data_IF_996863586567
#
_entry.id   IF_996863586567
#
_cell.length_a   1.000
_cell.length_b   1.000
_cell.length_c   1.000
_cell.angle_alpha   90.00
_cell.angle_beta   90.00
_cell.angle_gamma   90.00
#
_symmetry.space_group_name_H-M   'P 1'
#
loop_
_entity.id
_entity.type
_entity.pdbx_description
1 polymer ?
#
# COMPACT_ATOMS: atom_id res chain seq x y z
N UNK A 1 9.30 3.24 -17.47
CA UNK A 1 7.82 3.49 -16.86
C UNK A 1 6.93 2.41 -17.65
N UNK A 2 5.81 2.40 -16.44
CA UNK A 2 4.81 1.64 -16.89
C UNK A 2 3.57 2.32 -17.54
N UNK A 3 3.23 1.87 -18.70
CA UNK A 3 1.96 2.52 -19.21
C UNK A 3 0.49 1.95 -19.35
N UNK A 4 -0.56 2.83 -18.77
CA UNK A 4 -1.80 2.34 -18.40
C UNK A 4 -2.71 2.93 -19.30
N UNK A 5 -3.74 2.36 -19.65
CA UNK A 5 -4.95 3.02 -19.68
C UNK A 5 -6.01 3.23 -18.42
N UNK A 6 -7.17 4.46 -18.69
CA UNK A 6 -8.11 4.22 -17.82
C UNK A 6 -8.41 3.30 -17.60
N UNK A 7 -9.07 3.17 -16.21
CA UNK A 7 -10.33 2.03 -15.95
C UNK A 7 -9.18 0.69 -16.13
N UNK A 8 -7.95 0.49 -16.39
CA UNK A 8 -6.75 -0.87 -16.41
C UNK A 8 -6.64 -0.94 -14.68
N UNK A 9 -6.75 -2.36 -14.27
CA UNK A 9 -6.36 -3.05 -12.90
C UNK A 9 -4.87 -3.05 -13.64
N UNK A 10 -4.50 -2.97 -12.18
CA UNK A 10 -2.88 -2.59 -12.03
C UNK A 10 -2.54 -3.55 -11.38
N UNK A 11 -1.42 -4.63 -11.52
CA UNK A 11 -0.95 -5.16 -10.19
C UNK A 11 0.37 -5.42 -10.16
N UNK A 12 0.65 -5.04 -8.69
CA UNK A 12 2.03 -5.54 -8.05
C UNK A 12 2.13 -6.23 -7.13
N UNK A 13 3.17 -6.51 -7.07
CA UNK A 13 4.49 -7.79 -5.97
C UNK A 13 5.31 -7.06 -5.77
N UNK A 14 4.95 -6.93 -4.01
CA UNK A 14 6.65 -6.45 -2.98
C UNK A 14 7.23 -8.21 -2.72
N UNK A 15 8.23 -8.26 -3.00
CA UNK A 15 9.35 -9.47 -2.39
C UNK A 15 10.40 -8.90 -1.49
N UNK A 16 10.35 -10.11 -0.58
CA UNK A 16 11.57 -9.95 0.71
C UNK A 16 12.20 -11.46 0.55
N UNK A 17 13.39 -10.66 0.47
CA UNK A 17 14.86 -11.69 -0.32
C UNK A 17 15.66 -11.30 1.16
N UNK A 18 14.87 -13.00 2.00
CA UNK A 18 15.55 -13.29 3.13
C UNK A 18 15.94 -15.01 3.34
N UNK A 19 17.18 -14.69 4.06
CA UNK A 19 17.54 -16.28 4.76
C UNK A 19 16.33 -16.76 5.38
N UNK A 20 16.13 -15.90 6.27
CA UNK A 20 15.14 -16.27 7.68
C UNK A 20 13.66 -16.57 7.16
N UNK A 21 12.91 -17.79 6.96
CA UNK A 21 11.96 -17.72 6.75
C UNK A 21 10.81 -17.59 7.86
N UNK A 22 11.05 -16.79 8.82
CA UNK A 22 9.83 -16.59 10.06
C UNK A 22 9.97 -14.87 9.69
N UNK A 23 9.46 -13.91 8.32
CA UNK A 23 9.47 -12.98 7.94
C UNK A 23 8.17 -12.95 7.73
N UNK A 24 7.62 -11.91 7.38
CA UNK A 24 6.36 -11.91 6.70
C UNK A 24 6.34 -10.32 6.42
N UNK A 25 6.30 -10.05 5.06
CA UNK A 25 5.62 -8.23 4.02
C UNK A 25 5.17 -7.94 4.40
N UNK A 26 4.31 -7.01 4.98
CA UNK A 26 2.59 -6.49 5.13
C UNK A 26 3.01 -4.62 4.16
N UNK A 27 2.15 -3.95 2.95
CA UNK A 27 1.72 -3.07 2.54
C UNK A 27 1.37 -2.86 3.87
N UNK A 28 2.14 -1.54 4.63
CA UNK A 28 1.12 -0.37 5.43
C UNK A 28 0.77 0.55 5.03
N UNK A 29 1.40 1.28 3.89
CA UNK A 29 1.25 2.75 3.15
C UNK A 29 1.52 2.49 1.59
N UNK A 30 0.06 3.44 0.92
CA UNK A 30 0.98 3.11 -0.42
C UNK A 30 0.62 4.19 -0.85
N UNK A 31 0.82 5.29 -1.93
CA UNK A 31 0.76 7.13 -2.01
C UNK A 31 1.09 7.15 -3.63
N UNK A 32 0.18 7.95 -4.15
CA UNK A 32 0.95 7.98 -5.92
C UNK A 32 0.60 9.33 -5.57
N UNK A 33 1.43 10.07 -5.98
CA UNK A 33 1.99 11.85 -6.73
C UNK A 33 2.83 11.91 -7.79
N UNK A 34 1.43 12.90 -8.43
CA UNK A 34 2.60 12.99 -9.75
C UNK A 34 3.94 14.19 -9.70
N UNK A 35 4.27 14.27 -8.61
CA UNK A 35 6.03 14.64 -8.05
C UNK A 35 6.40 13.54 -7.61
N UNK A 36 7.73 12.94 -8.31
CA UNK A 36 8.38 12.22 -8.17
C UNK A 36 9.31 12.56 -6.67
N UNK A 37 9.18 13.93 -6.19
CA UNK A 37 9.59 14.44 -4.71
C UNK A 37 9.16 15.06 -3.37
N UNK A 38 7.55 15.31 -4.13
CA UNK A 38 6.86 15.19 -2.96
C UNK A 38 5.23 14.34 -2.97
N UNK A 39 5.15 13.55 -1.80
CA UNK A 39 4.42 12.71 -1.28
C UNK A 39 3.52 13.04 -0.45
N UNK A 40 3.23 14.83 0.12
CA UNK A 40 2.19 14.81 1.07
C UNK A 40 1.43 15.68 0.57
N UNK A 41 2.04 16.84 -0.43
CA UNK A 41 0.77 17.78 -1.01
C UNK A 41 -0.72 17.48 -1.86
N UNK A 42 -0.10 17.14 -2.79
CA UNK A 42 -0.95 16.08 -3.67
C UNK A 42 -0.79 14.58 -4.14
N UNK A 43 -1.66 14.02 -3.36
CA UNK A 43 -1.85 12.48 -3.19
C UNK A 43 -2.61 11.84 -3.34
N UNK A 44 -2.50 10.77 -4.02
CA UNK A 44 -4.01 9.56 -3.85
C UNK A 44 -3.41 8.91 -3.28
N UNK A 45 -4.01 8.58 -1.83
CA UNK A 45 -3.65 6.98 -0.90
C UNK A 45 -4.47 6.03 -1.46
N UNK A 46 -3.77 4.84 -1.60
CA UNK A 46 -4.21 4.08 -1.98
C UNK A 46 -4.85 3.05 -0.94
N UNK A 47 -3.75 3.04 0.12
CA UNK A 47 -3.78 2.03 1.53
C UNK A 47 -2.74 3.14 2.62
N UNK A 48 -3.26 3.84 3.46
CA UNK A 48 -2.38 4.11 4.51
C UNK A 48 -3.04 3.65 6.10
N UNK A 49 -1.90 2.97 6.65
CA UNK A 49 -1.51 2.47 7.79
C UNK A 49 -2.51 1.15 8.03
N UNK A 50 -2.22 0.41 6.67
CA UNK A 50 -3.21 -1.11 6.64
C UNK A 50 -4.54 -0.82 6.10
N UNK A 51 -5.15 0.43 6.05
CA UNK A 51 -6.47 0.85 5.82
C UNK A 51 -6.57 1.41 4.06
N UNK A 52 -7.34 0.63 3.63
CA UNK A 52 -7.69 0.70 2.40
C UNK A 52 -8.27 2.21 2.37
N UNK A 53 -7.64 2.69 1.31
CA UNK A 53 -8.46 4.16 1.30
C UNK A 53 -8.88 4.12 -0.25
N UNK A 54 -8.63 3.96 -1.52
CA UNK A 54 -9.08 3.74 -2.54
C UNK A 54 -9.67 2.01 -2.75
N UNK A 55 -11.31 2.62 -3.11
CA UNK A 55 -12.24 1.40 -3.34
C UNK A 55 -11.87 0.32 -4.16
N UNK A 56 -10.82 0.71 -4.93
CA UNK A 56 -10.43 -0.80 -6.13
C UNK A 56 -8.97 -1.21 -5.57
N UNK A 57 -8.87 -0.71 -4.57
CA UNK A 57 -7.47 -1.53 -3.78
C UNK A 57 -7.98 -2.87 -3.70
N UNK A 58 -7.39 -4.10 -3.80
CA UNK A 58 -7.49 -5.18 -3.09
C UNK A 58 -6.07 -5.77 -2.64
N UNK A 59 -6.10 -6.56 -2.01
CA UNK A 59 -4.65 -7.14 -1.56
C UNK A 59 -5.11 -8.81 -1.64
N UNK A 60 -4.30 -9.05 -2.74
CA UNK A 60 -4.63 -10.62 -3.38
C UNK A 60 -3.41 -11.61 -2.60
N UNK A 61 -4.27 -12.86 -2.62
CA UNK A 61 -3.19 -14.14 -1.77
C UNK A 61 -2.16 -14.54 -2.07
N UNK A 62 -0.51 -14.53 -1.97
CA UNK A 62 0.27 -14.25 -1.68
C UNK A 62 0.80 -16.17 -1.14
N UNK A 63 1.23 -16.77 -2.45
CA UNK A 63 2.02 -18.58 -1.91
C UNK A 63 2.54 -18.27 -0.96
N UNK A 64 3.34 -17.33 -0.24
CA UNK A 64 4.48 -17.24 0.89
C UNK A 64 4.70 -16.13 1.25
N UNK A 65 4.70 -15.81 2.55
CA UNK A 65 5.03 -14.42 3.62
C UNK A 65 5.69 -13.35 3.44
N UNK A 66 6.47 -13.72 2.62
CA UNK A 66 7.70 -12.68 2.57
C UNK A 66 7.24 -12.43 0.74
N UNK A 67 6.15 -12.64 0.27
CA UNK A 67 5.57 -11.86 -0.34
C UNK A 67 4.12 -11.28 -0.55
N UNK A 68 4.13 -9.98 -1.13
CA UNK A 68 2.91 -8.97 -1.01
C UNK A 68 2.24 -8.90 -2.47
N UNK A 69 0.89 -9.23 -2.55
CA UNK A 69 0.30 -8.93 -3.79
C UNK A 69 -0.48 -8.17 -3.46
N UNK A 70 -0.94 -7.26 -4.53
CA UNK A 70 -2.10 -6.11 -4.19
C UNK A 70 -2.86 -5.60 -5.90
N UNK A 71 -3.54 -5.09 -6.11
CA UNK A 71 -3.93 -4.23 -7.12
C UNK A 71 -4.55 -3.02 -6.85
N UNK A 72 -5.28 -2.07 -7.99
CA UNK A 72 -5.84 -1.35 -7.58
C UNK A 72 -5.94 -0.83 -9.18
N UNK A 73 -7.16 0.07 -9.66
CA UNK A 73 -7.41 0.62 -10.76
C UNK A 73 -6.75 1.89 -10.89
N UNK A 74 -6.11 2.19 -12.09
CA UNK A 74 -5.47 3.84 -12.84
C UNK A 74 -6.34 4.48 -12.42
N UNK A 75 -7.91 4.75 -12.65
CA UNK A 75 -8.92 5.54 -12.85
C UNK A 75 -8.95 6.75 -11.89
N UNK A 76 -8.15 6.49 -10.51
CA UNK A 76 -7.88 7.25 -9.78
C UNK A 76 -6.98 8.66 -10.18
N UNK A 77 -5.85 8.60 -10.96
CA UNK A 77 -5.04 9.32 -11.36
C UNK A 77 -5.23 9.82 -12.90
N UNK A 78 -5.34 8.58 -13.38
CA UNK A 78 -4.81 8.93 -15.10
C UNK A 78 -5.31 9.93 -16.13
N UNK A 79 -6.62 10.49 -15.36
CA UNK A 79 -7.23 11.45 -15.82
C UNK A 79 -7.02 12.88 -15.78
N UNK A 80 -5.79 13.30 -14.61
CA UNK A 80 -5.64 14.56 -14.16
C UNK A 80 -4.08 14.82 -14.57
N UNK A 81 -3.55 13.65 -14.57
CA UNK A 81 -1.47 14.03 -14.81
C UNK A 81 -1.48 12.67 -15.98
N UNK A 82 -0.10 13.12 -16.64
CA UNK A 82 -0.03 12.24 -17.56
C UNK A 82 1.02 11.25 -17.18
N UNK A 83 1.62 11.32 -15.72
CA UNK A 83 2.49 10.76 -14.76
C UNK A 83 1.91 10.59 -13.56
N UNK A 84 2.27 9.88 -12.93
CA UNK A 84 2.52 9.44 -11.04
C UNK A 84 3.73 8.53 -11.17
N UNK A 85 4.05 8.48 -9.68
CA UNK A 85 5.01 7.95 -9.18
C UNK A 85 4.23 7.21 -8.04
N UNK A 86 4.49 6.27 -7.91
CA UNK A 86 4.37 5.19 -6.53
C UNK A 86 4.95 5.11 -5.42
N UNK A 87 4.63 5.25 -4.02
CA UNK A 87 5.82 5.18 -3.28
C UNK A 87 4.50 4.33 -1.83
N UNK A 88 5.77 3.16 -2.17
CA UNK A 88 4.91 2.38 -0.93
C UNK A 88 5.57 2.42 0.11
N UNK A 89 4.83 2.36 1.87
CA UNK A 89 6.11 1.37 2.98
C UNK A 89 6.05 0.11 3.26
N UNK A 90 6.52 -0.62 3.45
CA UNK A 90 6.52 -1.95 3.16
C UNK A 90 7.17 -2.22 4.67
N UNK A 91 6.61 -2.88 5.73
CA UNK A 91 6.96 -3.30 6.81
C UNK A 91 7.51 -4.92 6.81
N UNK A 92 8.28 -5.36 7.27
CA UNK A 92 8.71 -6.66 7.60
C UNK A 92 8.47 -7.04 9.00
N UNK A 93 8.01 -7.90 9.13
CA UNK A 93 7.68 -8.94 11.06
C UNK A 93 8.12 -9.87 10.72
N UNK A 94 8.03 -10.27 12.41
CA UNK A 94 8.54 -12.00 12.57
C UNK A 94 6.85 -12.47 12.43
N UNK A 95 6.71 -13.79 12.12
CA UNK A 95 5.94 -14.52 11.62
C UNK A 95 4.89 -15.15 13.11
N UNK A 96 3.84 -15.15 13.47
CA UNK A 96 3.18 -15.11 14.97
C UNK A 96 3.28 -14.38 15.72
N UNK A 97 4.55 -13.03 15.62
CA UNK A 97 4.13 -11.84 16.41
C UNK A 97 3.03 -11.24 15.94
N UNK A 98 1.89 -11.58 17.07
CA UNK A 98 0.70 -10.77 16.72
C UNK A 98 0.61 -9.56 17.63
N UNK A 99 1.13 -9.16 18.47
CA UNK A 99 1.72 -7.51 18.34
C UNK A 99 2.30 -6.66 17.49
N UNK A 100 2.80 -7.70 16.41
CA UNK A 100 3.45 -6.70 15.60
C UNK A 100 2.78 -6.16 14.50
N UNK A 101 2.70 -4.93 13.89
CA UNK A 101 2.40 -4.09 12.76
C UNK A 101 1.58 -4.94 12.06
N UNK A 102 2.37 -5.93 11.36
CA UNK A 102 1.76 -6.79 10.43
C UNK A 102 0.80 -7.28 10.73
N UNK A 103 0.87 -8.24 12.01
CA UNK A 103 -0.95 -8.28 12.79
C UNK A 103 -2.08 -7.47 12.87
N UNK A 104 -1.73 -6.12 12.87
CA UNK A 104 -2.59 -5.30 13.29
C UNK A 104 -3.42 -5.00 12.43
N UNK A 105 -3.24 -5.12 10.85
CA UNK A 105 -3.80 -4.46 10.37
C UNK A 105 -4.30 -3.64 9.90
N UNK A 106 -5.49 -3.11 9.77
CA UNK A 106 -6.02 -1.32 9.66
C UNK A 106 -6.04 -0.95 10.89
N UNK A 107 -4.94 0.44 10.98
CA UNK A 107 -4.76 0.92 12.17
C UNK A 107 -5.42 2.33 12.06
N UNK A 108 -6.41 2.48 12.32
CA UNK A 108 -6.80 3.70 11.66
C UNK A 108 -6.86 4.44 13.73
N UNK A 109 -5.88 5.98 13.17
CA UNK A 109 -5.77 6.14 14.84
C UNK A 109 -7.38 7.41 14.65
N UNK A 110 -7.61 6.77 15.63
CA UNK A 110 -9.06 7.57 16.30
C UNK A 110 -9.14 8.83 16.80
N UNK A 111 -9.62 10.07 15.99
CA UNK A 111 -9.01 11.30 16.91
C UNK A 111 -9.45 11.10 18.03
N UNK A 112 -8.55 11.41 19.06
CA UNK A 112 -8.72 11.25 20.16
C UNK A 112 -9.98 13.11 20.43
N UNK A 113 -11.25 12.50 21.17
CA UNK A 113 -12.06 13.48 21.25
C UNK A 113 -11.80 14.22 22.01
N UNK A 114 -10.99 15.95 22.11
CA UNK A 114 -10.84 16.33 23.02
C UNK A 114 -12.01 17.06 23.16
N UNK A 115 -13.02 16.46 24.27
CA UNK A 115 -14.22 17.21 24.30
C UNK A 115 -13.48 18.38 25.64
N UNK A 116 -14.14 19.91 24.75
CA UNK A 116 -13.99 20.88 25.66
C UNK A 116 -15.72 20.96 26.54
#
# INVERSE_FOLDING_TARGET
>A
PYYVHPNQNLFLQASLHSSDPNLVVFVDTCVASPDPSDFQTLTYELIRSGCVKDFTYFSYYSPCREVARFGFNAFSFVNRYPSVYLRCELVVCRYNDYSSRCYQGCFSRFKRNTGS
#
